data_IF_281419966973
#
_entry.id   IF_281419966973
#
_cell.length_a   1.000
_cell.length_b   1.000
_cell.length_c   1.000
_cell.angle_alpha   90.00
_cell.angle_beta   90.00
_cell.angle_gamma   90.00
#
_symmetry.space_group_name_H-M   'P 1'
#
loop_
_entity.id
_entity.type
_entity.pdbx_description
1 polymer ?
#
# COMPACT_ATOMS: atom_id res chain seq x y z
N UNK A 1 40.33 -13.16 -10.82
CA UNK A 1 39.37 -12.94 -9.73
C UNK A 1 39.04 -12.13 -10.51
N UNK A 2 37.23 -12.55 -10.44
CA UNK A 2 36.02 -11.67 -10.43
C UNK A 2 34.73 -12.01 -9.18
N UNK A 3 35.27 -11.34 -8.32
CA UNK A 3 34.12 -11.32 -7.81
C UNK A 3 32.44 -10.91 -7.74
N UNK A 4 32.08 -11.66 -8.42
CA UNK A 4 30.41 -11.98 -8.77
C UNK A 4 29.85 -11.32 -7.23
N UNK A 5 29.67 -10.04 -7.46
CA UNK A 5 28.81 -9.66 -6.04
C UNK A 5 27.63 -10.00 -6.08
N UNK A 6 27.61 -10.90 -4.99
CA UNK A 6 26.19 -11.13 -4.79
C UNK A 6 25.26 -10.29 -4.23
N UNK A 7 24.47 -10.68 -5.36
CA UNK A 7 22.90 -9.55 -4.88
C UNK A 7 22.47 -10.07 -3.24
N UNK A 8 22.96 -9.25 -3.03
CA UNK A 8 21.80 -9.55 -1.58
C UNK A 8 20.51 -9.94 -1.62
N UNK A 9 20.04 -11.01 -1.53
CA UNK A 9 18.86 -11.28 -2.05
C UNK A 9 17.53 -10.14 -1.01
N UNK A 10 16.99 -8.89 -1.13
CA UNK A 10 16.41 -7.71 -0.86
C UNK A 10 15.69 -8.85 0.04
N UNK A 11 15.30 -8.74 1.27
CA UNK A 11 14.31 -9.53 2.20
C UNK A 11 13.11 -8.92 1.58
N UNK A 12 12.43 -9.72 0.49
CA UNK A 12 11.04 -8.67 0.80
C UNK A 12 9.86 -9.57 1.82
N UNK A 13 10.13 -8.43 2.54
CA UNK A 13 9.26 -8.12 3.49
C UNK A 13 7.85 -8.42 3.23
N UNK A 14 7.26 -8.62 3.34
CA UNK A 14 5.41 -8.26 2.75
C UNK A 14 5.22 -6.74 3.77
N UNK A 15 4.29 -6.59 2.50
CA UNK A 15 3.82 -4.79 3.49
C UNK A 15 3.13 -4.85 4.38
N UNK A 16 2.16 -5.68 4.88
CA UNK A 16 1.78 -5.54 5.85
C UNK A 16 2.92 -5.79 7.50
N UNK A 17 4.27 -6.49 6.92
CA UNK A 17 5.39 -5.79 8.54
C UNK A 17 6.14 -4.74 8.25
N UNK A 18 5.81 -4.19 7.24
CA UNK A 18 6.26 -2.76 7.20
C UNK A 18 5.16 -1.72 7.51
N UNK A 19 3.90 -2.46 8.15
CA UNK A 19 3.01 -1.37 8.16
C UNK A 19 1.90 -0.51 7.33
N UNK A 20 2.23 -1.39 6.21
CA UNK A 20 2.14 -0.96 4.91
C UNK A 20 0.08 -1.55 4.26
N UNK A 21 -0.68 -0.90 4.27
CA UNK A 21 -1.77 -1.42 3.73
C UNK A 21 -2.19 -0.87 2.88
N UNK A 22 -2.69 -1.62 1.82
CA UNK A 22 -3.37 -1.67 0.26
C UNK A 22 -4.96 -1.92 0.42
N UNK A 23 -5.73 -0.42 0.58
CA UNK A 23 -7.11 -0.67 0.06
C UNK A 23 -7.33 -1.23 -1.35
N UNK A 24 -8.35 -2.07 -1.07
CA UNK A 24 -8.92 -2.72 -2.65
C UNK A 24 -10.61 -2.17 -2.25
N UNK A 25 -11.09 -1.30 -3.43
CA UNK A 25 -12.28 -0.19 -3.19
C UNK A 25 -13.05 -1.07 -4.60
N UNK A 26 -14.20 -1.60 -4.25
CA UNK A 26 -15.39 -1.44 -6.06
C UNK A 26 -15.96 -0.13 -5.82
N UNK A 27 -15.56 1.09 -5.00
CA UNK A 27 -16.18 2.53 -4.95
C UNK A 27 -15.26 2.68 -4.06
N UNK A 28 -13.98 3.58 -4.17
CA UNK A 28 -13.47 4.14 -3.10
C UNK A 28 -14.17 5.63 -3.23
N UNK A 29 -15.23 5.64 -3.76
CA UNK A 29 -16.42 6.99 -3.67
C UNK A 29 -17.26 6.68 -2.52
N UNK A 30 -17.40 5.80 -1.76
CA UNK A 30 -18.58 5.17 -0.68
C UNK A 30 -17.49 3.95 0.14
N UNK A 31 -17.66 2.91 -0.56
CA UNK A 31 -17.27 1.77 0.70
C UNK A 31 -15.31 2.03 0.96
N UNK A 32 -15.26 2.13 -0.12
CA UNK A 32 -13.54 2.05 -0.02
C UNK A 32 -13.17 3.65 0.94
N UNK A 33 -13.99 4.69 1.06
CA UNK A 33 -13.88 5.74 1.66
C UNK A 33 -14.15 6.27 2.83
N UNK A 34 -14.99 4.99 3.32
CA UNK A 34 -15.49 4.54 4.87
C UNK A 34 -13.62 4.01 5.55
N UNK A 35 -13.14 3.00 4.79
CA UNK A 35 -12.31 2.45 5.35
C UNK A 35 -10.88 2.92 5.08
N UNK A 36 -10.37 4.05 4.26
CA UNK A 36 -9.55 4.65 4.25
C UNK A 36 -10.02 5.75 5.40
N UNK A 37 -11.11 6.41 5.92
CA UNK A 37 -11.34 7.32 6.53
C UNK A 37 -10.97 6.22 8.64
N UNK A 38 -11.37 5.68 8.31
CA UNK A 38 -11.51 4.73 9.53
C UNK A 38 -10.14 3.90 9.94
N UNK A 39 -8.57 4.23 8.91
CA UNK A 39 -7.38 3.88 8.84
C UNK A 39 -6.63 5.72 9.46
N UNK A 40 -6.99 6.46 8.63
CA UNK A 40 -6.76 8.33 8.85
C UNK A 40 -7.34 8.25 10.43
N UNK A 41 -8.24 8.39 10.69
CA UNK A 41 -8.76 7.98 11.92
C UNK A 41 -7.79 7.17 12.85
N UNK A 42 -7.27 6.26 13.05
CA UNK A 42 -6.33 5.47 13.44
C UNK A 42 -4.69 5.98 13.29
N UNK A 43 -4.52 7.06 13.01
CA UNK A 43 -3.27 7.38 12.30
C UNK A 43 -2.38 7.21 11.39
N UNK A 44 -3.20 6.79 10.54
CA UNK A 44 -2.76 6.12 9.47
C UNK A 44 -2.51 7.08 8.04
N UNK A 45 -0.96 7.35 7.36
CA UNK A 45 -1.52 8.36 6.63
C UNK A 45 -1.53 7.53 4.98
N UNK A 46 -2.45 8.25 4.34
CA UNK A 46 -2.54 7.99 2.86
C UNK A 46 -0.69 8.63 2.58
N UNK A 47 -0.52 7.46 1.42
CA UNK A 47 0.92 7.11 0.59
C UNK A 47 0.46 7.79 -0.59
N UNK A 48 -0.48 6.93 -1.71
CA UNK A 48 -0.84 6.57 -3.17
C UNK A 48 -2.01 6.50 -3.10
N UNK A 49 -2.71 7.08 -4.23
CA UNK A 49 -3.94 6.77 -5.16
C UNK A 49 -3.95 6.35 -6.28
N UNK A 50 -3.98 5.08 -7.21
CA UNK A 50 -3.94 4.81 -8.03
C UNK A 50 -5.58 4.14 -8.60
N UNK A 51 -5.42 3.84 -9.73
CA UNK A 51 -6.32 3.47 -10.50
C UNK A 51 -5.76 1.79 -10.96
N UNK A 52 -6.13 0.65 -10.66
CA UNK A 52 -6.05 -0.83 -11.03
C UNK A 52 -6.53 -0.78 -12.18
N UNK A 53 -5.93 -0.90 -13.40
CA UNK A 53 -6.39 -1.34 -14.24
C UNK A 53 -6.27 -3.27 -14.85
N UNK A 54 -7.12 -4.01 -14.98
CA UNK A 54 -7.48 -5.05 -14.96
C UNK A 54 -8.34 -5.78 -16.12
N UNK A 55 -8.03 -6.76 -16.45
CA UNK A 55 -8.85 -7.75 -17.41
C UNK A 55 -9.68 -8.89 -16.25
N UNK A 56 -10.93 -8.95 -16.87
CA UNK A 56 -12.25 -10.12 -16.10
C UNK A 56 -13.01 -10.35 -16.82
N UNK A 57 -13.11 -11.34 -17.39
CA UNK A 57 -14.33 -12.03 -18.58
C UNK A 57 -14.38 -11.18 -19.56
N UNK A 58 -12.61 -11.22 -20.23
CA UNK A 58 -12.37 -10.42 -21.34
C UNK A 58 -13.05 -8.88 -21.29
N UNK A 59 -13.85 -8.29 -20.28
CA UNK A 59 -13.65 -7.04 -19.68
C UNK A 59 -12.95 -6.08 -19.61
N UNK A 60 -12.81 -4.90 -19.93
CA UNK A 60 -11.59 -4.17 -19.41
C UNK A 60 -12.12 -3.50 -17.93
N UNK A 61 -11.40 -3.66 -16.73
CA UNK A 61 -12.26 -3.17 -15.94
C UNK A 61 -11.07 -2.15 -14.91
N UNK A 62 -11.27 -1.29 -14.38
CA UNK A 62 -10.93 -0.28 -13.28
C UNK A 62 -11.45 -0.48 -11.51
N UNK A 63 -10.42 -0.46 -11.13
CA UNK A 63 -10.58 -0.27 -9.57
C UNK A 63 -10.00 0.58 -9.00
N UNK A 64 -10.50 1.88 -8.12
CA UNK A 64 -9.47 2.58 -7.88
C UNK A 64 -8.84 2.03 -6.00
N UNK A 65 -7.61 2.49 -6.02
CA UNK A 65 -6.61 1.88 -4.99
C UNK A 65 -6.25 2.84 -4.05
N UNK A 66 -5.86 2.67 -2.86
CA UNK A 66 -4.95 3.28 -1.90
C UNK A 66 -4.22 2.52 -1.13
N UNK A 67 -3.09 3.16 -1.08
CA UNK A 67 -1.89 2.72 0.12
C UNK A 67 -1.88 3.73 1.01
N UNK A 68 -2.17 3.09 2.14
CA UNK A 68 -1.77 3.87 3.66
C UNK A 68 -0.65 3.29 4.26
N UNK A 69 0.24 3.87 4.91
CA UNK A 69 1.12 3.48 6.02
C UNK A 69 1.15 4.03 7.23
N UNK A 70 1.39 3.52 8.40
CA UNK A 70 1.35 3.46 9.76
C UNK A 70 2.95 4.57 9.70
N UNK A 71 2.97 5.79 10.06
CA UNK A 71 4.29 6.38 10.66
C UNK A 71 4.73 5.32 12.05
N UNK A 72 5.87 5.07 11.75
CA UNK A 72 6.33 4.22 13.09
C UNK A 72 6.61 5.64 13.62
N UNK A 73 6.65 5.75 15.24
CA UNK A 73 7.10 6.42 16.20
C UNK A 73 8.73 6.19 16.24
N UNK A 74 9.40 7.07 15.21
CA UNK A 74 10.63 7.37 15.60
C UNK A 74 10.31 8.61 16.69
N UNK A 75 11.06 7.85 18.19
CA UNK A 75 11.13 8.84 19.24
C UNK A 75 12.29 9.69 18.41
N UNK A 76 11.19 11.26 18.40
CA UNK A 76 11.92 12.22 18.47
C UNK A 76 12.93 12.28 19.24
N UNK A 77 13.91 12.18 19.13
CA UNK A 77 15.40 12.65 20.23
C UNK A 77 15.14 14.03 20.24
N UNK A 78 14.96 14.45 21.66
CA UNK A 78 14.86 16.08 21.53
C UNK A 78 16.06 16.80 21.06
#
# INVERSE_FOLDING_TARGET
>A
MRKSKQLEEAVYKPLWEMDIKELVGHNLEAQGREDVNKLLDKGWVLLHIYTLHYRENAVWRQRPMAILGKPRHTKRQP
#
